data_IF_356923591589
#
_entry.id   IF_356923591589
#
_cell.length_a   1.000
_cell.length_b   1.000
_cell.length_c   1.000
_cell.angle_alpha   90.00
_cell.angle_beta   90.00
_cell.angle_gamma   90.00
#
_symmetry.space_group_name_H-M   'P 1'
#
loop_
_entity.id
_entity.type
_entity.pdbx_description
1 polymer ?
#
# COMPACT_ATOMS: atom_id res chain seq x y z
N UNK A 1 -15.19 -35.48 12.87
CA UNK A 1 -14.13 -34.84 12.43
C UNK A 1 -13.71 -35.25 10.95
N UNK A 2 -13.57 -33.87 10.70
CA UNK A 2 -14.15 -33.64 8.79
C UNK A 2 -12.73 -33.66 8.86
N UNK A 3 -12.42 -34.66 7.59
CA UNK A 3 -10.73 -34.60 7.13
C UNK A 3 -11.16 -34.46 6.07
N UNK A 4 -10.07 -33.37 5.28
CA UNK A 4 -10.32 -32.77 4.53
C UNK A 4 -8.98 -33.58 3.26
N UNK A 5 -8.55 -33.85 2.68
CA UNK A 5 -7.78 -34.96 1.64
C UNK A 5 -7.11 -33.87 0.43
N UNK A 6 -6.23 -33.12 0.80
CA UNK A 6 -5.95 -32.06 -0.35
C UNK A 6 -4.64 -32.81 -1.60
N UNK A 7 -4.77 -32.58 -2.85
CA UNK A 7 -4.09 -33.49 -3.65
C UNK A 7 -2.75 -33.04 -3.34
N UNK A 8 -1.76 -33.99 -3.46
CA UNK A 8 -0.22 -33.78 -3.73
C UNK A 8 0.48 -32.42 -4.71
N UNK A 9 -0.79 -32.77 -5.80
CA UNK A 9 -0.45 -31.54 -7.07
C UNK A 9 -0.54 -30.05 -6.74
N UNK A 10 -1.71 -29.95 -5.93
CA UNK A 10 -1.65 -28.49 -5.35
C UNK A 10 -0.54 -27.96 -4.27
N UNK A 11 0.26 -28.89 -3.34
CA UNK A 11 1.05 -28.59 -2.38
C UNK A 11 2.45 -28.70 -3.02
N UNK A 12 2.31 -28.65 -4.47
CA UNK A 12 3.93 -29.10 -5.46
C UNK A 12 5.30 -29.12 -4.35
N UNK A 13 4.68 -30.19 -3.37
CA UNK A 13 5.76 -30.55 -2.35
C UNK A 13 6.50 -29.53 -1.38
N UNK A 14 5.73 -28.94 -1.27
CA UNK A 14 5.97 -27.55 -0.19
C UNK A 14 4.59 -27.67 1.01
N UNK A 15 5.07 -27.20 2.19
CA UNK A 15 3.84 -26.77 3.49
C UNK A 15 2.92 -26.24 3.16
N UNK A 16 1.36 -26.60 3.32
CA UNK A 16 0.24 -26.26 2.79
C UNK A 16 0.00 -25.57 4.55
N UNK A 17 -0.17 -24.31 4.37
CA UNK A 17 -0.99 -23.42 5.66
C UNK A 17 -2.41 -22.80 5.25
N UNK A 18 -3.32 -23.44 5.80
CA UNK A 18 -4.86 -23.18 5.74
C UNK A 18 -4.90 -22.28 6.54
N UNK A 19 -5.36 -21.43 5.82
CA UNK A 19 -6.01 -20.14 6.23
C UNK A 19 -7.69 -19.89 6.38
N UNK A 20 -8.22 -19.20 7.79
CA UNK A 20 -9.34 -18.66 7.67
C UNK A 20 -9.65 -17.53 6.49
N UNK A 21 -10.84 -17.38 6.07
CA UNK A 21 -10.72 -16.32 4.79
C UNK A 21 -10.32 -15.39 5.64
N UNK A 22 -11.61 -15.12 6.56
CA UNK A 22 -11.45 -13.96 7.56
C UNK A 22 -10.25 -13.03 7.20
N UNK A 23 -9.34 -13.93 7.80
CA UNK A 23 -7.96 -14.20 8.86
C UNK A 23 -7.42 -13.43 7.81
N UNK A 24 -7.39 -14.27 6.32
CA UNK A 24 -6.65 -13.94 5.75
C UNK A 24 -7.10 -12.67 4.57
N UNK A 25 -8.11 -12.03 4.28
CA UNK A 25 -8.77 -10.85 4.51
C UNK A 25 -8.07 -9.80 5.00
N UNK A 26 -8.48 -10.00 6.07
CA UNK A 26 -7.84 -8.86 7.02
C UNK A 26 -6.24 -8.35 6.89
N UNK A 27 -5.69 -9.25 7.04
CA UNK A 27 -4.33 -9.50 6.57
C UNK A 27 -3.85 -8.84 5.41
N UNK A 28 -4.53 -9.23 4.51
CA UNK A 28 -4.44 -8.73 2.58
C UNK A 28 -4.96 -7.26 2.84
N UNK A 29 -5.82 -6.39 4.01
CA UNK A 29 -6.23 -5.38 3.69
C UNK A 29 -5.13 -4.14 4.76
N UNK A 30 -4.90 -4.69 5.64
CA UNK A 30 -3.43 -4.06 6.34
C UNK A 30 -2.26 -4.19 5.53
N UNK A 31 -1.64 -5.17 4.89
CA UNK A 31 -0.54 -5.20 4.19
C UNK A 31 -0.97 -3.99 2.77
N UNK A 32 -1.82 -3.95 2.29
CA UNK A 32 -2.51 -3.12 1.32
C UNK A 32 -1.89 -1.35 1.86
N UNK A 33 -2.58 -1.59 3.02
CA UNK A 33 -2.32 -0.05 3.68
C UNK A 33 -1.22 0.58 3.95
N UNK A 34 -0.34 -0.45 4.77
CA UNK A 34 1.01 -0.10 4.64
C UNK A 34 1.80 -0.27 3.50
N UNK A 35 1.51 -0.50 2.56
CA UNK A 35 2.24 -0.43 1.32
C UNK A 35 1.70 1.01 0.63
N UNK A 36 0.80 1.78 0.71
CA UNK A 36 0.03 2.70 -0.05
C UNK A 36 0.56 4.01 1.03
N UNK A 37 0.82 3.33 2.75
CA UNK A 37 1.21 4.42 3.65
C UNK A 37 3.14 4.60 3.12
N UNK A 38 3.70 3.11 2.63
CA UNK A 38 4.90 3.44 2.20
C UNK A 38 5.33 4.13 0.64
N UNK A 39 4.49 4.04 0.25
CA UNK A 39 4.56 4.96 -1.45
C UNK A 39 4.11 6.32 -1.11
N UNK A 40 3.16 6.98 -0.46
CA UNK A 40 2.70 7.58 -0.11
C UNK A 40 4.00 8.50 0.59
N UNK A 41 4.34 7.71 1.43
CA UNK A 41 5.68 8.69 1.67
C UNK A 41 6.87 8.65 1.03
N UNK A 42 7.59 7.82 0.30
CA UNK A 42 8.83 7.95 -0.73
C UNK A 42 8.36 9.04 -1.72
N UNK A 43 7.24 8.94 -2.19
CA UNK A 43 6.58 10.12 -2.63
C UNK A 43 6.80 11.32 -2.67
N UNK A 44 5.69 11.55 -1.36
CA UNK A 44 6.84 13.17 -0.24
C UNK A 44 7.87 13.57 -0.38
N UNK A 45 8.64 12.04 -0.42
CA UNK A 45 10.30 12.11 0.21
C UNK A 45 10.62 12.83 -0.87
N UNK A 46 10.46 12.36 -2.01
CA UNK A 46 10.80 12.69 -3.67
C UNK A 46 10.55 14.40 -4.02
N UNK A 47 9.60 14.57 -3.81
CA UNK A 47 9.06 15.77 -4.01
C UNK A 47 9.50 16.92 -2.84
N UNK A 48 9.63 16.69 -1.73
CA UNK A 48 10.23 17.58 -1.19
C UNK A 48 12.06 17.98 -1.88
N UNK A 49 12.43 16.68 -2.30
CA UNK A 49 13.93 16.45 -2.69
C UNK A 49 13.37 17.64 -4.00
N UNK A 50 12.46 17.43 -5.36
CA UNK A 50 12.29 18.03 -5.91
C UNK A 50 12.69 19.84 -5.86
N UNK A 51 11.75 19.99 -4.19
CA UNK A 51 11.27 21.57 -4.22
C UNK A 51 13.10 21.98 -3.54
N UNK A 52 13.56 21.02 -3.00
CA UNK A 52 15.07 21.47 -2.45
C UNK A 52 15.90 22.03 -3.81
N UNK A 53 15.57 21.36 -4.86
CA UNK A 53 16.43 21.63 -5.96
C UNK A 53 15.55 22.83 -6.88
N UNK A 54 14.52 23.59 -6.67
CA UNK A 54 14.24 24.44 -6.94
C UNK A 54 12.98 24.22 -8.16
N UNK A 55 13.23 23.00 -8.29
CA UNK A 55 12.10 22.13 -9.18
C UNK A 55 10.56 22.43 -8.49
N UNK A 56 10.18 23.22 -8.80
CA UNK A 56 8.27 23.47 -8.29
C UNK A 56 8.01 22.86 -9.47
N UNK A 57 6.84 21.89 -9.18
CA UNK A 57 6.46 20.78 -10.85
C UNK A 57 4.99 21.26 -9.75
N UNK A 58 3.65 21.81 -10.30
CA UNK A 58 2.57 21.72 -9.80
C UNK A 58 1.74 22.40 -10.11
N UNK A 59 0.14 22.70 -10.15
CA UNK A 59 -0.78 24.20 -10.76
C UNK A 59 -0.65 25.50 -9.77
N UNK A 60 0.70 25.62 -8.92
CA UNK A 60 0.29 26.33 -7.74
C UNK A 60 2.13 26.38 -7.71
N UNK A 61 1.97 28.08 -7.51
CA UNK A 61 3.30 28.70 -6.86
C UNK A 61 3.61 28.09 -5.77
N UNK A 62 2.79 29.00 -4.82
CA UNK A 62 2.07 28.96 -3.37
C UNK A 62 2.06 28.12 -2.79
N UNK A 63 2.54 27.44 -1.43
CA UNK A 63 1.72 26.51 -0.37
C UNK A 63 0.22 27.08 0.12
N UNK A 64 0.15 28.41 -0.09
CA UNK A 64 -0.81 29.07 0.15
C UNK A 64 -2.10 28.71 -0.57
N UNK A 65 -1.61 28.85 -1.97
CA UNK A 65 -2.31 28.79 -2.97
C UNK A 65 -2.99 27.06 -2.73
N UNK A 66 -2.30 26.79 -2.85
CA UNK A 66 -2.69 24.64 -2.31
C UNK A 66 -3.63 24.85 -1.32
N UNK A 67 -3.73 25.46 0.16
CA UNK A 67 -4.51 25.34 0.90
C UNK A 67 -5.46 25.83 0.99
N UNK A 68 -5.74 26.97 -0.16
CA UNK A 68 -7.46 27.87 0.14
C UNK A 68 -8.07 26.76 -1.19
N UNK A 69 -7.44 25.71 -2.38
CA UNK A 69 -7.78 24.78 -3.22
C UNK A 69 -8.74 23.83 -2.19
N UNK A 70 -8.23 23.99 -1.01
CA UNK A 70 -8.24 22.25 -0.33
C UNK A 70 -9.69 23.27 1.17
N UNK A 71 -9.90 23.84 1.20
CA UNK A 71 -11.14 24.84 2.00
C UNK A 71 -12.26 24.77 1.08
N UNK A 72 -12.60 23.86 0.61
CA UNK A 72 -13.66 23.68 -0.10
C UNK A 72 -15.00 22.63 0.17
#
# INVERSE_FOLDING_TARGET
MTTITISKKITQGKELIIVPKKDWENLLKITKQKIGQIELANSIKQALIEVKKGKIIGPFDKGRDLIKSLEK
#
